data_IF_788841396440
#
_entry.id   IF_788841396440
#
_cell.length_a   1.000
_cell.length_b   1.000
_cell.length_c   1.000
_cell.angle_alpha   90.00
_cell.angle_beta   90.00
_cell.angle_gamma   90.00
#
_symmetry.space_group_name_H-M   'P 1'
#
loop_
_entity.id
_entity.type
_entity.pdbx_description
1 polymer ?
#
# COMPACT_ATOMS: atom_id res chain seq x y z
N UNK A 1 1.07 14.34 18.92
CA UNK A 1 -0.22 15.41 18.77
C UNK A 1 0.20 16.75 20.06
N UNK A 2 -0.12 15.92 21.55
CA UNK A 2 -0.11 16.65 22.57
C UNK A 2 1.01 17.33 22.79
N UNK A 3 2.27 16.94 22.24
CA UNK A 3 3.88 17.35 22.19
C UNK A 3 4.11 18.43 20.98
N UNK A 4 3.51 18.79 20.60
CA UNK A 4 3.63 19.59 18.88
C UNK A 4 5.00 19.61 18.26
N UNK A 5 5.59 18.13 18.46
CA UNK A 5 6.64 17.27 17.96
C UNK A 5 6.59 17.47 16.19
N UNK A 6 5.30 17.58 15.96
CA UNK A 6 4.79 17.64 14.35
C UNK A 6 5.46 19.08 13.68
N UNK A 7 5.55 19.67 14.44
CA UNK A 7 6.62 21.34 14.14
C UNK A 7 7.91 21.19 14.09
N UNK A 8 8.26 20.44 14.86
CA UNK A 8 9.89 19.94 14.76
C UNK A 8 10.69 19.18 13.65
N UNK A 9 10.21 18.87 12.71
CA UNK A 9 10.37 18.13 11.12
C UNK A 9 10.97 18.84 10.62
N UNK A 10 12.15 18.82 9.81
CA UNK A 10 12.45 19.56 8.58
C UNK A 10 11.38 20.16 7.91
N UNK A 11 11.34 20.94 6.98
CA UNK A 11 10.76 21.52 6.26
C UNK A 11 10.40 20.55 4.96
N UNK A 12 11.27 20.38 4.61
CA UNK A 12 11.77 19.00 3.37
C UNK A 12 11.39 18.02 3.39
N UNK A 13 11.63 17.40 4.82
CA UNK A 13 11.21 15.80 5.20
C UNK A 13 9.20 16.08 5.35
N UNK A 14 8.84 17.25 6.14
CA UNK A 14 7.14 17.55 5.98
C UNK A 14 6.34 17.35 4.39
N UNK A 15 7.35 17.95 3.66
CA UNK A 15 6.82 18.33 2.37
C UNK A 15 7.07 16.98 1.40
N UNK A 16 7.56 16.52 1.68
CA UNK A 16 7.85 14.91 1.41
C UNK A 16 6.93 13.81 1.20
N UNK A 17 7.00 13.89 3.07
CA UNK A 17 5.61 13.23 3.37
C UNK A 17 4.12 13.65 3.39
N UNK A 18 4.09 14.90 3.20
CA UNK A 18 2.93 15.24 2.36
C UNK A 18 2.55 14.91 0.94
N UNK A 19 3.22 14.84 0.28
CA UNK A 19 3.75 14.98 -1.50
C UNK A 19 3.27 13.48 -1.43
N UNK A 20 3.96 12.66 -0.98
CA UNK A 20 4.35 11.18 -1.24
C UNK A 20 3.30 10.20 -0.31
N UNK A 21 3.49 10.22 0.63
CA UNK A 21 2.88 9.40 1.83
C UNK A 21 0.90 9.96 1.95
N UNK A 22 0.72 10.72 2.03
CA UNK A 22 -0.43 11.47 1.96
C UNK A 22 -1.09 10.88 1.01
N UNK A 23 -0.88 10.60 -0.54
CA UNK A 23 -1.88 9.92 -1.87
C UNK A 23 -1.65 8.80 -1.64
N UNK A 24 -0.92 7.81 -0.69
CA UNK A 24 -0.70 6.79 -0.91
C UNK A 24 -2.09 6.52 -0.20
N UNK A 25 -2.81 7.13 0.92
CA UNK A 25 -3.99 6.38 1.26
C UNK A 25 -5.02 6.20 0.31
N UNK A 26 -4.93 6.79 -0.82
CA UNK A 26 -5.73 6.31 -2.09
C UNK A 26 -5.55 5.06 -2.62
N UNK A 27 -4.41 4.44 -2.08
CA UNK A 27 -3.54 3.05 -2.73
C UNK A 27 -4.25 2.01 -1.99
N UNK A 28 -3.66 2.43 -0.52
CA UNK A 28 -4.42 1.63 0.84
C UNK A 28 -5.67 1.56 0.55
N UNK A 29 -6.85 2.40 0.14
CA UNK A 29 -8.28 2.08 0.14
C UNK A 29 -8.02 1.48 -0.90
N UNK A 30 -7.95 1.45 -2.19
CA UNK A 30 -7.67 0.83 -3.24
C UNK A 30 -7.45 -1.36 -3.04
N UNK A 31 -6.46 -0.99 -2.06
CA UNK A 31 -6.20 -2.59 -1.60
C UNK A 31 -7.19 -3.20 -0.62
N UNK A 32 -7.25 -2.23 0.19
CA UNK A 32 -8.79 -2.76 0.95
C UNK A 32 -9.65 -3.13 0.24
N UNK A 33 -10.37 -2.54 -1.13
CA UNK A 33 -11.77 -3.14 -1.87
C UNK A 33 -11.11 -4.23 -2.99
N UNK A 34 -9.58 -4.27 -3.64
CA UNK A 34 -9.27 -5.65 -3.83
C UNK A 34 -9.55 -6.53 -3.16
N UNK A 35 -8.51 -6.44 -2.29
CA UNK A 35 -8.81 -7.69 -0.95
C UNK A 35 -10.10 -8.28 -0.43
N UNK A 36 -10.80 -7.68 -0.23
CA UNK A 36 -12.59 -7.74 0.19
C UNK A 36 -13.13 -8.50 -1.05
N UNK A 37 -12.87 -7.92 -2.37
CA UNK A 37 -13.53 -8.84 -3.76
C UNK A 37 -12.91 -9.56 -3.35
N UNK A 38 -11.30 -9.99 -3.36
CA UNK A 38 -11.10 -11.41 -3.40
C UNK A 38 -11.56 -12.65 -2.01
N UNK A 39 -11.69 -11.79 -0.97
CA UNK A 39 -12.46 -12.00 -0.14
C UNK A 39 -13.50 -13.14 -0.43
N UNK A 40 -14.31 -12.16 -1.18
CA UNK A 40 -15.68 -12.46 -1.51
C UNK A 40 -16.24 -13.82 -2.74
N UNK A 41 -15.17 -13.10 -3.92
CA UNK A 41 -15.11 -14.24 -4.68
C UNK A 41 -13.90 -15.45 -4.70
N UNK A 42 -13.49 -15.55 -3.76
CA UNK A 42 -12.05 -16.68 -3.89
C UNK A 42 -13.27 -17.75 -3.61
N UNK A 43 -12.46 -19.34 -3.98
CA UNK A 43 -13.28 -20.39 -2.83
C UNK A 43 -11.91 -20.60 -1.96
N UNK A 44 -12.19 -21.20 -0.61
CA UNK A 44 -11.87 -21.78 0.27
C UNK A 44 -11.15 -20.54 1.01
N UNK A 45 -11.33 -21.22 2.72
CA UNK A 45 -11.44 -20.25 3.74
C UNK A 45 -9.63 -19.82 3.93
N UNK A 46 -8.56 -20.70 3.13
CA UNK A 46 -7.69 -21.20 3.53
C UNK A 46 -6.23 -19.52 2.50
N UNK A 47 -7.61 -19.44 1.58
CA UNK A 47 -7.42 -18.29 0.47
C UNK A 47 -8.19 -16.89 0.69
N UNK A 48 -9.60 -17.02 1.06
CA UNK A 48 -10.74 -16.14 1.41
C UNK A 48 -10.22 -15.56 2.72
N UNK A 49 -9.71 -15.93 4.12
CA UNK A 49 -9.63 -15.46 5.26
C UNK A 49 -8.26 -14.34 5.24
N UNK A 50 -7.36 -14.80 5.15
CA UNK A 50 -6.24 -13.51 4.56
C UNK A 50 -6.39 -12.12 3.95
N UNK A 51 -7.36 -12.55 3.20
CA UNK A 51 -7.74 -11.40 2.11
C UNK A 51 -8.12 -10.03 2.82
N UNK A 52 -9.66 -11.15 3.59
CA UNK A 52 -10.18 -9.96 4.65
C UNK A 52 -9.37 -8.76 5.74
N UNK A 53 -8.67 -10.33 6.66
CA UNK A 53 -7.44 -9.46 7.34
C UNK A 53 -6.70 -8.17 6.65
N UNK A 54 -6.33 -8.80 5.49
CA UNK A 54 -5.64 -7.85 4.62
C UNK A 54 -5.96 -6.20 4.43
N UNK A 55 -8.10 -6.79 3.76
CA UNK A 55 -8.57 -5.63 3.73
C UNK A 55 -8.67 -4.93 4.94
N UNK A 56 -8.62 -5.04 5.80
CA UNK A 56 -8.95 -4.65 7.20
C UNK A 56 -7.35 -3.50 7.63
N UNK A 57 -6.78 -4.58 7.56
CA UNK A 57 -5.33 -3.51 7.33
C UNK A 57 -4.73 -2.54 6.76
N UNK A 58 -5.37 -2.73 5.25
CA UNK A 58 -5.13 -1.52 4.17
C UNK A 58 -6.24 -0.33 4.60
N UNK A 59 -7.26 -0.59 5.29
CA UNK A 59 -8.40 0.42 6.00
C UNK A 59 -7.71 1.55 6.85
N UNK A 60 -7.36 0.48 7.76
CA UNK A 60 -6.36 0.56 9.16
C UNK A 60 -5.15 1.65 8.24
N UNK A 61 -4.23 1.09 7.14
CA UNK A 61 -3.52 2.19 6.88
C UNK A 61 -3.38 3.19 6.17
N UNK A 62 -4.92 3.20 5.46
CA UNK A 62 -5.49 4.63 4.94
C UNK A 62 -5.79 5.78 5.86
N UNK A 63 -6.27 5.47 7.00
CA UNK A 63 -6.54 6.10 8.12
C UNK A 63 -5.82 6.77 8.84
N UNK A 64 -4.47 5.85 8.98
CA UNK A 64 -3.42 6.32 9.48
C UNK A 64 -2.73 7.37 8.95
N UNK A 65 -2.57 7.22 7.43
CA UNK A 65 -1.86 8.05 6.19
C UNK A 65 -2.96 9.38 6.26
N UNK A 66 -4.16 9.56 6.40
CA UNK A 66 -4.85 10.47 6.66
C UNK A 66 -4.80 11.67 7.65
N UNK A 67 -4.41 10.51 8.61
CA UNK A 67 -4.07 10.80 10.25
C UNK A 67 -2.74 12.03 10.05
N UNK A 68 -1.71 10.76 9.55
CA UNK A 68 -0.28 12.00 9.49
C UNK A 68 -0.71 13.26 8.51
N UNK A 69 -1.27 13.14 7.36
CA UNK A 69 -1.90 14.33 6.59
C UNK A 69 -2.53 15.10 7.67
N UNK A 70 -3.14 15.00 8.45
CA UNK A 70 -3.55 16.43 9.31
C UNK A 70 -3.03 16.58 10.81
N UNK A 71 -2.06 15.96 10.83
CA UNK A 71 -1.30 16.16 12.07
C UNK A 71 0.10 17.30 10.83
N UNK A 72 0.41 16.97 10.27
CA UNK A 72 1.26 17.66 9.50
C UNK A 72 1.36 18.95 8.17
N UNK A 73 -0.12 19.14 7.73
CA UNK A 73 -0.89 20.15 7.43
C UNK A 73 -1.84 20.46 6.95
N UNK A 74 -2.95 19.57 7.95
CA UNK A 74 -4.41 20.70 8.32
C UNK A 74 -4.86 19.47 6.87
N UNK A 75 -5.94 20.03 7.30
CA UNK A 75 -7.44 19.46 5.86
C UNK A 75 -6.87 20.29 4.33
N UNK A 76 -6.35 21.06 4.40
CA UNK A 76 -5.91 21.42 3.59
C UNK A 76 -4.88 20.26 2.64
N UNK A 77 -3.72 19.85 3.06
CA UNK A 77 -2.88 18.76 2.61
C UNK A 77 -3.63 17.86 2.14
N UNK A 78 -4.68 17.00 2.94
CA UNK A 78 -5.53 16.38 1.91
C UNK A 78 -6.46 16.49 1.32
N UNK A 79 -6.57 18.10 0.78
CA UNK A 79 -6.92 18.26 -0.26
C UNK A 79 -6.24 18.46 -1.52
N UNK A 80 -5.01 18.81 -1.25
CA UNK A 80 -3.42 18.91 -2.48
C UNK A 80 -3.41 17.66 -3.00
N UNK A 81 -3.27 16.61 -1.32
CA UNK A 81 -3.07 15.39 -2.11
C UNK A 81 -4.54 13.91 -2.69
N UNK A 82 -5.27 15.17 -2.46
CA UNK A 82 -6.46 14.61 -3.09
C UNK A 82 -6.21 14.78 -4.57
N UNK A 83 -6.17 15.98 -4.73
CA UNK A 83 -5.87 16.71 -6.04
C UNK A 83 -4.74 15.91 -7.28
N UNK A 84 -3.79 15.79 -6.54
CA UNK A 84 -2.58 15.57 -7.06
C UNK A 84 -2.46 13.87 -7.07
N UNK A 85 -3.08 13.24 -6.50
CA UNK A 85 -3.95 11.89 -7.28
C UNK A 85 -4.82 11.86 -8.48
N UNK A 86 -5.59 12.76 -8.38
CA UNK A 86 -6.60 12.88 -9.49
C UNK A 86 -6.20 13.52 -10.61
N UNK A 87 -4.89 14.44 -10.52
CA UNK A 87 -4.75 15.54 -11.99
C UNK A 87 -2.77 15.63 -11.99
N UNK A 88 -2.05 15.42 -11.03
CA UNK A 88 -0.82 15.59 -10.93
C UNK A 88 -0.54 14.06 -12.13
N UNK A 89 0.13 14.13 -12.93
CA UNK A 89 0.98 13.48 -14.08
C UNK A 89 1.85 12.32 -13.75
N UNK A 90 2.24 12.66 -12.49
CA UNK A 90 3.51 11.50 -11.36
C UNK A 90 2.45 11.06 -10.73
N UNK A 91 1.25 11.03 -10.45
CA UNK A 91 0.34 9.71 -10.23
C UNK A 91 -0.45 8.97 -10.99
N UNK A 92 -0.63 9.40 -12.21
CA UNK A 92 -1.71 9.00 -13.31
C UNK A 92 -1.30 7.40 -13.40
N UNK A 93 -0.03 6.77 -13.57
CA UNK A 93 0.37 6.19 -13.66
C UNK A 93 -0.16 4.66 -13.14
N UNK A 94 0.42 5.02 -11.59
CA UNK A 94 -0.22 4.00 -10.29
C UNK A 94 -2.17 4.13 -9.81
N UNK A 95 -2.21 5.37 -9.95
CA UNK A 95 -3.85 5.57 -10.67
C UNK A 95 -4.50 4.76 -11.03
N UNK A 96 -3.86 4.95 -12.69
CA UNK A 96 -4.52 3.82 -13.63
C UNK A 96 -4.58 2.62 -13.09
N UNK A 97 -3.63 2.08 -12.64
CA UNK A 97 -3.51 0.73 -12.14
C UNK A 97 -3.91 0.29 -10.82
N UNK A 98 -4.07 0.85 -9.81
CA UNK A 98 -5.45 0.69 -8.57
C UNK A 98 -6.91 1.00 -9.32
N UNK A 99 -7.27 1.37 -10.66
CA UNK A 99 -8.66 1.77 -11.02
C UNK A 99 -9.12 0.72 -11.82
N UNK A 100 -7.59 0.69 -13.06
CA UNK A 100 -7.69 -0.78 -13.68
C UNK A 100 -7.78 -1.96 -12.74
N UNK A 101 -7.34 -2.42 -11.51
CA UNK A 101 -7.68 -3.37 -11.10
C UNK A 101 -9.07 -3.54 -9.93
N UNK A 102 -9.41 -3.07 -10.21
CA UNK A 102 -11.45 -2.73 -9.69
C UNK A 102 -11.88 -3.41 -10.30
N UNK A 103 -11.44 -3.62 -12.13
CA UNK A 103 -12.20 -4.16 -12.71
C UNK A 103 -12.14 -5.94 -13.20
N UNK A 104 -11.04 -6.07 -12.74
CA UNK A 104 -10.27 -7.58 -12.34
C UNK A 104 -11.20 -8.83 -12.39
N UNK A 105 -11.85 -9.46 -12.64
CA UNK A 105 -12.84 -10.52 -12.40
C UNK A 105 -12.75 -12.22 -11.66
N UNK A 106 -11.07 -12.00 -12.30
CA UNK A 106 -10.75 -13.29 -11.72
C UNK A 106 -9.90 -12.88 -10.27
N UNK A 107 -10.53 -13.65 -8.78
CA UNK A 107 -9.31 -13.53 -7.70
C UNK A 107 -8.26 -13.81 -7.65
N UNK A 108 -7.83 -14.80 -8.04
CA UNK A 108 -6.24 -15.06 -8.06
C UNK A 108 -5.57 -14.24 -9.62
N UNK A 109 -5.70 -13.80 -9.89
CA UNK A 109 -5.50 -12.45 -11.22
C UNK A 109 -5.30 -11.20 -10.25
N UNK A 110 -6.64 -11.14 -9.11
CA UNK A 110 -6.55 -9.58 -8.49
C UNK A 110 -5.93 -9.96 -7.70
N UNK A 111 -5.17 -11.28 -6.83
CA UNK A 111 -4.60 -11.03 -5.35
C UNK A 111 -3.52 -11.39 -6.26
N UNK A 112 -2.50 -11.82 -7.43
CA UNK A 112 -1.00 -11.28 -8.19
C UNK A 112 -0.75 -10.17 -8.38
N UNK A 113 -2.10 -9.08 -9.01
CA UNK A 113 -2.30 -7.87 -9.14
C UNK A 113 -1.69 -7.03 -7.95
N UNK A 114 -2.46 -7.28 -6.94
CA UNK A 114 -2.62 -6.27 -5.62
C UNK A 114 -1.51 -7.03 -4.78
N UNK A 115 -1.31 -8.33 -4.46
CA UNK A 115 -0.49 -8.83 -3.32
C UNK A 115 1.11 -9.04 -3.68
N UNK A 116 1.06 -9.68 -5.10
CA UNK A 116 2.31 -9.91 -5.30
C UNK A 116 2.85 -8.58 -5.93
N UNK A 117 2.23 -7.93 -7.23
CA UNK A 117 3.28 -7.18 -7.94
C UNK A 117 2.79 -5.24 -7.23
N UNK A 118 1.83 -5.31 -7.20
CA UNK A 118 1.39 -3.53 -6.66
C UNK A 118 2.12 -3.69 -5.01
N UNK A 119 2.16 -4.32 -3.95
CA UNK A 119 2.21 -4.03 -2.56
C UNK A 119 3.97 -4.43 -2.50
N UNK A 120 4.48 -5.46 -3.65
CA UNK A 120 5.47 -6.43 -4.01
C UNK A 120 6.56 -5.63 -3.84
N UNK A 121 5.91 -4.50 -5.19
CA UNK A 121 7.07 -3.10 -5.71
C UNK A 121 6.85 -1.85 -4.49
N UNK A 122 5.46 -1.67 -4.18
CA UNK A 122 5.31 0.03 -3.61
C UNK A 122 6.14 -0.28 -2.03
N UNK A 123 5.56 -1.38 -0.95
CA UNK A 123 6.26 -1.37 -0.08
C UNK A 123 7.25 -1.52 0.61
N UNK A 124 8.61 -2.00 0.19
CA UNK A 124 9.94 -1.61 -0.42
C UNK A 124 10.35 -0.78 -0.77
N UNK A 125 9.79 0.16 -1.80
CA UNK A 125 10.32 1.26 -2.23
C UNK A 125 10.00 1.87 -1.00
N UNK A 126 8.75 2.34 -1.00
CA UNK A 126 7.87 3.98 -0.11
C UNK A 126 8.91 3.51 1.35
N UNK A 127 8.71 2.41 2.35
CA UNK A 127 9.28 2.34 3.54
C UNK A 127 10.27 1.99 3.80
N UNK A 128 10.86 0.86 3.01
CA UNK A 128 11.96 0.72 3.52
C UNK A 128 13.56 1.99 2.51
N UNK A 129 13.07 2.22 1.28
CA UNK A 129 14.12 2.79 0.49
C UNK A 129 14.00 4.30 0.57
N UNK A 130 12.60 4.94 0.73
CA UNK A 130 12.21 6.45 1.08
C UNK A 130 12.11 6.65 1.91
N UNK A 131 11.32 6.11 3.66
CA UNK A 131 11.01 6.15 4.16
C UNK A 131 12.45 6.24 5.38
N UNK A 132 12.96 4.89 5.41
CA UNK A 132 13.79 4.48 6.17
C UNK A 132 15.70 4.63 5.89
N UNK A 133 15.67 4.63 4.30
CA UNK A 133 16.52 5.27 4.22
C UNK A 133 17.32 6.73 3.86
N UNK A 134 16.18 6.93 3.01
CA UNK A 134 16.52 8.50 2.11
C UNK A 134 16.15 9.54 3.66
N UNK A 135 14.64 9.57 4.03
CA UNK A 135 14.04 10.72 5.15
C UNK A 135 14.73 10.30 6.45
N UNK A 136 15.04 9.03 6.78
CA UNK A 136 15.65 8.72 7.93
C UNK A 136 16.83 9.77 8.07
N UNK A 137 17.79 9.33 7.49
CA UNK A 137 19.13 10.17 7.00
C UNK A 137 18.98 12.10 6.87
N UNK A 138 17.75 12.36 6.31
CA UNK A 138 17.34 13.52 6.22
C UNK A 138 16.95 14.14 7.63
N UNK A 139 16.97 13.54 8.72
CA UNK A 139 16.28 14.40 10.21
C UNK A 139 14.79 13.68 10.27
N UNK A 140 14.00 12.67 9.10
CA UNK A 140 12.88 12.78 9.17
C UNK A 140 12.88 10.81 9.79
N UNK A 141 13.73 10.55 10.94
CA UNK A 141 13.75 9.68 11.51
C UNK A 141 12.36 9.28 12.79
N UNK A 142 11.77 10.44 13.21
CA UNK A 142 10.39 10.45 13.49
C UNK A 142 9.39 9.51 12.52
N UNK A 143 9.31 9.64 11.32
CA UNK A 143 8.75 9.34 10.19
C UNK A 143 8.81 8.41 10.09
N UNK A 144 10.26 7.36 9.99
CA UNK A 144 10.68 6.63 9.99
C UNK A 144 10.14 5.35 11.21
N UNK A 145 10.17 5.52 12.49
CA UNK A 145 9.54 4.86 13.39
C UNK A 145 7.74 5.09 13.37
N UNK A 146 7.03 6.08 13.58
CA UNK A 146 5.67 5.91 12.81
C UNK A 146 4.95 5.33 11.78
N UNK A 147 5.87 4.78 11.07
CA UNK A 147 5.85 4.03 9.51
C UNK A 147 6.65 2.36 9.75
N UNK A 148 7.59 2.13 10.92
CA UNK A 148 7.64 0.72 10.96
C UNK A 148 7.12 -0.32 10.99
N UNK A 149 5.75 0.04 11.52
CA UNK A 149 4.65 -1.05 11.50
C UNK A 149 3.79 -1.41 10.10
N UNK A 150 4.17 -0.58 9.13
CA UNK A 150 4.09 -0.64 7.82
C UNK A 150 5.01 -1.96 7.14
N UNK A 151 6.42 -1.45 7.86
CA UNK A 151 7.49 -2.35 7.11
C UNK A 151 7.28 -4.08 7.88
N UNK A 152 6.92 -3.98 9.10
CA UNK A 152 6.27 -5.14 9.56
C UNK A 152 5.21 -5.57 9.34
N UNK A 153 4.39 -5.15 9.19
CA UNK A 153 3.24 -5.99 8.48
C UNK A 153 3.73 -6.41 7.15
N UNK A 154 4.42 -5.93 6.02
CA UNK A 154 4.48 -6.11 5.03
C UNK A 154 5.53 -7.23 5.08
N UNK A 155 6.42 -7.39 5.70
CA UNK A 155 7.19 -8.77 6.35
C UNK A 155 6.68 -9.90 6.87
N UNK A 156 5.61 -9.37 7.47
CA UNK A 156 4.43 -10.84 7.81
C UNK A 156 3.53 -11.36 6.31
N UNK A 157 3.03 -10.13 5.88
CA UNK A 157 2.04 -10.44 4.74
C UNK A 157 3.03 -11.29 3.76
N UNK A 158 4.09 -11.01 3.12
CA UNK A 158 5.07 -11.20 2.38
C UNK A 158 4.98 -12.89 2.19
N UNK A 159 5.32 -13.31 3.19
CA UNK A 159 5.41 -14.97 3.89
C UNK A 159 4.56 -15.80 3.40
N UNK A 160 3.01 -15.09 3.77
CA UNK A 160 1.33 -16.17 3.34
C UNK A 160 1.62 -15.64 1.88
N UNK A 161 1.80 -14.55 0.91
CA UNK A 161 1.92 -14.32 -0.36
C UNK A 161 2.76 -15.49 -1.13
N UNK A 162 4.30 -15.25 -0.36
CA UNK A 162 4.71 -16.29 -1.18
C UNK A 162 4.41 -17.65 -1.02
N UNK A 163 4.16 -18.16 -0.12
CA UNK A 163 3.86 -19.39 0.03
C UNK A 163 2.70 -19.89 -0.90
N UNK A 164 1.70 -18.88 -0.78
CA UNK A 164 0.22 -19.20 -1.84
C UNK A 164 0.52 -19.14 -2.67
N UNK A 165 1.53 -18.34 -3.42
CA UNK A 165 2.22 -18.67 -4.99
C UNK A 165 2.88 -19.66 -5.42
N UNK A 166 3.74 -20.12 -4.38
CA UNK A 166 4.38 -21.56 -4.49
C UNK A 166 3.46 -22.27 -4.67
N UNK A 167 2.38 -22.36 -3.67
CA UNK A 167 1.62 -24.06 -4.02
C UNK A 167 0.47 -23.68 -4.94
N UNK A 168 0.24 -22.62 -5.62
CA UNK A 168 -0.55 -22.18 -7.13
C UNK A 168 0.30 -22.52 -7.62
N UNK A 169 1.49 -21.98 -8.48
CA UNK A 169 2.44 -22.53 -8.77
C UNK A 169 2.61 -23.71 -9.25
N UNK A 170 3.06 -25.03 -8.47
CA UNK A 170 3.68 -25.77 -8.07
C UNK A 170 2.01 -26.86 -8.13
N UNK A 171 1.27 -26.15 -8.20
CA UNK A 171 0.16 -27.07 -8.56
C UNK A 171 0.23 -27.61 -10.39
N UNK A 172 0.54 -26.73 -11.69
CA UNK A 172 0.36 -27.23 -12.36
C UNK A 172 1.15 -26.40 -13.13
N UNK A 173 1.62 -26.88 -14.08
CA UNK A 173 2.49 -25.80 -15.36
C UNK A 173 1.96 -24.38 -16.03
N UNK A 174 0.97 -25.35 -16.11
CA UNK A 174 -0.31 -23.92 -16.82
C UNK A 174 -0.77 -22.87 -15.46
N UNK A 175 -0.73 -22.95 -14.39
CA UNK A 175 -0.83 -21.92 -13.12
C UNK A 175 0.26 -21.33 -13.35
N UNK A 176 1.62 -21.95 -13.58
CA UNK A 176 2.61 -21.09 -13.22
C UNK A 176 2.94 -20.01 -14.24
N UNK A 177 2.33 -20.44 -16.16
CA UNK A 177 2.72 -19.56 -16.67
C UNK A 177 1.28 -18.31 -16.73
N UNK A 178 0.26 -18.66 -16.47
CA UNK A 178 -0.66 -17.88 -16.23
C UNK A 178 -0.53 -16.68 -14.89
N UNK A 179 -0.24 -17.20 -14.27
CA UNK A 179 0.78 -15.93 -13.17
C UNK A 179 1.83 -15.12 -13.25
N UNK A 180 2.84 -15.82 -14.57
CA UNK A 180 3.59 -15.43 -14.65
C UNK A 180 3.22 -14.30 -15.96
N UNK A 181 2.49 -13.96 -16.58
CA UNK A 181 1.41 -13.62 -17.42
C UNK A 181 0.81 -12.47 -17.13
N UNK A 182 -0.16 -12.29 -15.58
CA UNK A 182 -0.10 -11.42 -14.95
C UNK A 182 0.52 -10.50 -14.29
N UNK A 183 2.10 -10.80 -14.21
CA UNK A 183 3.12 -10.13 -13.67
C UNK A 183 3.68 -8.50 -14.35
#
# INVERSE_FOLDING_TARGET
ENRGLAGTLPESVRDTVLKLLVPLRHVAWGSNMNNASVCAYSYGTGFSQPHIYQAMDQLGIAQYLTRVGLLLGDVESLDEAKRAWMEDDAWQGLRRYVEDSFVVKDPVELFVAQNVALDGLLYPLVYETIVDDVLSSQGGTAVAMLTQFMTDWFAETRKWVDATVKIAAAESPENKEVMACWL
#
